data_IF_682537005492
#
_entry.id   IF_682537005492
#
_cell.length_a   1.000
_cell.length_b   1.000
_cell.length_c   1.000
_cell.angle_alpha   90.00
_cell.angle_beta   90.00
_cell.angle_gamma   90.00
#
_symmetry.space_group_name_H-M   'P 1'
#
loop_
_entity.id
_entity.type
_entity.pdbx_description
1 polymer ?
#
# COMPACT_ATOMS: atom_id res chain seq x y z
N UNK A 1 2.27 23.52 -34.33
CA UNK A 1 1.50 23.29 -33.31
C UNK A 1 1.94 22.04 -32.35
N UNK A 2 2.46 22.26 -30.72
CA UNK A 2 3.34 20.70 -30.47
C UNK A 2 2.08 20.22 -29.77
N UNK A 3 1.70 19.05 -29.81
CA UNK A 3 0.50 18.69 -28.57
C UNK A 3 1.51 18.43 -27.35
N UNK A 4 0.63 19.34 -26.38
CA UNK A 4 1.33 19.12 -25.35
C UNK A 4 0.40 18.17 -24.47
N UNK A 5 1.14 16.65 -24.23
CA UNK A 5 0.91 15.78 -23.99
C UNK A 5 0.22 16.12 -22.18
N UNK A 6 -1.11 15.91 -22.59
CA UNK A 6 -1.88 15.98 -20.95
C UNK A 6 -1.45 14.88 -20.36
N UNK A 7 -0.29 14.39 -19.58
CA UNK A 7 0.24 13.56 -18.42
C UNK A 7 -1.28 14.01 -17.10
N UNK A 8 -1.95 13.52 -17.22
CA UNK A 8 -2.91 13.35 -16.06
C UNK A 8 -2.62 12.30 -15.26
N UNK A 9 -1.67 12.86 -14.20
CA UNK A 9 -1.85 12.07 -12.98
C UNK A 9 -3.20 11.11 -12.81
N UNK A 10 -3.06 10.23 -13.21
CA UNK A 10 -4.37 9.11 -12.98
C UNK A 10 -4.01 8.59 -11.86
N UNK A 11 -5.17 8.88 -10.51
CA UNK A 11 -5.24 7.90 -9.53
C UNK A 11 -5.82 6.87 -9.89
N UNK A 12 -4.27 5.88 -9.33
CA UNK A 12 -4.70 4.17 -10.24
C UNK A 12 -5.53 3.38 -9.25
N UNK A 13 -6.16 3.64 -8.07
CA UNK A 13 -7.22 3.17 -7.79
C UNK A 13 -8.26 4.28 -7.13
N UNK A 14 -9.47 4.92 -7.44
CA UNK A 14 -10.32 5.57 -7.37
C UNK A 14 -10.63 5.83 -6.03
N UNK A 15 -10.99 4.33 -5.24
CA UNK A 15 -11.33 4.30 -3.71
C UNK A 15 -10.88 4.63 -2.84
N UNK A 16 -9.12 4.45 -3.45
CA UNK A 16 -8.30 5.32 -2.34
C UNK A 16 -7.92 6.86 -2.43
N UNK A 17 -8.77 7.30 -2.89
CA UNK A 17 -8.58 8.82 -3.24
C UNK A 17 -9.17 10.05 -1.90
N UNK A 18 -9.75 9.19 -1.43
CA UNK A 18 -10.67 9.48 -0.01
C UNK A 18 -9.92 9.31 1.28
N UNK A 19 -9.20 8.53 1.05
CA UNK A 19 -8.33 7.83 2.14
C UNK A 19 -6.79 8.80 2.18
N UNK A 20 -6.89 8.64 0.70
CA UNK A 20 -4.86 9.85 0.53
C UNK A 20 -5.62 11.34 0.94
N UNK A 21 -6.53 12.09 0.80
CA UNK A 21 -6.96 12.95 0.98
C UNK A 21 -6.66 13.64 2.02
N UNK A 22 -7.39 12.38 3.31
CA UNK A 22 -7.57 12.48 4.71
C UNK A 22 -6.27 12.50 5.17
N UNK A 23 -5.72 11.28 4.43
CA UNK A 23 -4.02 11.69 4.82
C UNK A 23 -3.21 12.72 4.64
N UNK A 24 -3.38 13.36 3.57
CA UNK A 24 -2.93 14.46 3.35
C UNK A 24 -3.09 15.82 4.44
N UNK A 25 -4.37 15.54 4.76
CA UNK A 25 -4.53 16.71 5.78
C UNK A 25 -3.77 16.62 7.57
N UNK A 26 -4.39 14.97 7.38
CA UNK A 26 -3.29 14.57 8.66
C UNK A 26 -1.45 14.69 8.87
N UNK A 27 -0.92 14.48 7.77
CA UNK A 27 0.45 14.96 7.41
C UNK A 27 0.54 16.45 7.28
N UNK A 28 -0.16 16.87 6.84
CA UNK A 28 0.08 18.76 6.71
C UNK A 28 0.29 18.89 8.15
N UNK A 29 -1.02 18.87 9.09
CA UNK A 29 -0.69 19.02 9.97
C UNK A 29 0.01 18.50 11.38
N UNK A 30 0.49 17.43 10.75
CA UNK A 30 2.01 16.76 11.64
C UNK A 30 2.90 17.54 11.17
N UNK A 31 3.60 18.08 10.10
CA UNK A 31 4.51 18.58 9.79
C UNK A 31 4.30 20.46 9.95
N UNK A 32 3.10 20.42 10.53
CA UNK A 32 3.08 22.02 11.19
C UNK A 32 2.67 23.13 9.53
N UNK A 33 1.93 22.92 8.82
CA UNK A 33 1.88 23.14 7.71
C UNK A 33 0.04 23.36 7.48
N UNK A 34 -0.24 24.25 8.54
CA UNK A 34 -1.40 24.90 8.15
C UNK A 34 -1.96 25.23 6.71
N UNK A 35 -2.71 24.12 6.09
CA UNK A 35 -3.31 24.19 4.44
C UNK A 35 -4.24 25.05 5.14
N UNK A 36 -4.97 25.69 6.14
CA UNK A 36 -6.02 26.79 6.08
C UNK A 36 -5.54 27.81 6.23
N UNK A 37 -4.40 28.25 6.47
CA UNK A 37 -3.96 29.46 6.62
C UNK A 37 -3.35 29.94 5.12
N UNK A 38 -3.43 29.55 4.42
CA UNK A 38 -3.57 29.93 2.63
C UNK A 38 -4.89 30.40 1.86
N UNK A 39 -5.71 30.45 2.93
CA UNK A 39 -6.86 31.45 2.46
C UNK A 39 -7.54 30.99 1.18
N UNK A 40 -7.63 29.33 0.77
CA UNK A 40 -7.97 28.63 0.29
C UNK A 40 -7.32 28.23 -1.25
N UNK A 41 -5.96 29.36 -0.99
CA UNK A 41 -4.70 29.34 -2.26
C UNK A 41 -3.99 28.27 -1.73
N UNK A 42 -3.57 27.17 -2.99
CA UNK A 42 -2.44 26.33 -2.69
C UNK A 42 -1.56 26.78 -3.50
N UNK A 43 -1.47 27.94 -3.42
CA UNK A 43 -0.20 28.57 -4.72
C UNK A 43 0.78 28.98 -3.45
N UNK A 44 0.88 29.73 -2.08
CA UNK A 44 1.78 30.05 -1.61
C UNK A 44 2.33 28.99 -0.46
N UNK A 45 2.07 28.18 -0.58
CA UNK A 45 3.06 26.91 0.02
C UNK A 45 4.01 26.42 -1.15
N UNK A 46 4.64 27.15 -0.36
CA UNK A 46 6.73 26.65 -0.40
C UNK A 46 6.31 25.16 -1.18
N UNK A 47 7.23 25.24 -2.33
CA UNK A 47 7.32 24.20 -3.29
C UNK A 47 8.13 22.66 -2.30
N UNK A 48 9.13 23.30 -1.75
CA UNK A 48 9.78 22.73 -0.79
C UNK A 48 8.81 21.78 0.62
N UNK A 49 7.72 22.59 1.06
CA UNK A 49 6.90 22.67 1.99
C UNK A 49 6.00 21.37 1.87
N UNK A 50 5.01 21.72 -0.32
CA UNK A 50 4.39 20.70 -0.34
C UNK A 50 4.74 19.56 -0.49
N UNK A 51 6.46 19.62 -1.09
CA UNK A 51 7.63 18.03 -1.46
C UNK A 51 7.49 17.42 -0.07
N UNK A 52 7.50 18.05 1.21
CA UNK A 52 7.88 16.95 2.15
C UNK A 52 6.36 16.40 2.54
N UNK A 53 5.55 17.65 2.58
CA UNK A 53 3.98 16.33 2.61
C UNK A 53 4.23 15.27 1.96
N UNK A 54 4.10 15.30 0.69
CA UNK A 54 3.79 14.27 -0.40
C UNK A 54 5.01 13.06 -0.10
N UNK A 55 6.08 13.48 0.57
CA UNK A 55 7.16 12.05 1.09
C UNK A 55 6.81 11.86 2.27
N UNK A 56 6.37 12.63 3.00
CA UNK A 56 5.86 11.87 4.31
C UNK A 56 4.94 11.12 3.83
N UNK A 57 4.14 11.29 3.47
CA UNK A 57 2.52 10.61 3.35
C UNK A 57 3.11 9.03 2.07
N UNK A 58 4.15 9.56 1.67
CA UNK A 58 4.72 7.97 0.87
C UNK A 58 5.54 7.02 1.76
N UNK A 59 6.00 7.68 2.65
CA UNK A 59 7.09 7.04 3.54
C UNK A 59 5.83 5.97 4.59
N UNK A 60 4.49 6.66 5.31
CA UNK A 60 3.63 6.16 5.60
C UNK A 60 3.20 5.34 4.94
N UNK A 61 2.40 5.46 4.05
CA UNK A 61 2.54 4.04 3.10
C UNK A 61 3.07 3.02 3.12
N UNK A 62 4.72 2.98 2.41
CA UNK A 62 5.18 2.16 2.75
C UNK A 62 5.74 1.57 4.04
N UNK A 63 5.49 2.35 5.09
CA UNK A 63 5.67 1.78 6.52
C UNK A 63 4.18 1.00 6.60
N UNK A 64 2.98 1.33 6.42
CA UNK A 64 1.65 0.66 6.66
C UNK A 64 1.74 -0.75 5.70
N UNK A 65 2.46 -0.40 4.76
CA UNK A 65 2.10 -1.83 3.50
C UNK A 65 3.09 -2.69 4.43
N UNK A 66 4.47 -2.24 4.24
CA UNK A 66 5.50 -3.40 5.33
C UNK A 66 4.80 -4.34 6.56
N UNK A 67 4.36 -3.25 7.08
CA UNK A 67 3.40 -4.24 8.49
C UNK A 67 2.25 -4.93 8.11
N UNK A 68 1.54 -4.67 7.35
CA UNK A 68 0.21 -5.50 6.81
C UNK A 68 1.20 -6.74 5.68
N UNK A 69 2.21 -6.90 5.51
CA UNK A 69 2.94 -7.86 4.77
C UNK A 69 3.86 -8.84 5.51
N UNK A 70 4.13 -8.41 6.73
CA UNK A 70 4.69 -8.91 7.64
C UNK A 70 3.40 -9.34 8.74
N UNK A 71 2.43 -8.69 8.96
CA UNK A 71 1.40 -9.70 9.35
C UNK A 71 0.35 -10.79 9.01
N UNK A 72 0.43 -10.23 7.65
CA UNK A 72 0.20 -11.52 6.99
C UNK A 72 0.97 -12.48 6.81
N UNK A 73 2.80 -12.48 6.85
CA UNK A 73 3.15 -13.63 6.92
C UNK A 73 3.43 -14.37 8.34
N UNK A 74 3.23 -13.46 9.26
CA UNK A 74 3.34 -13.66 10.66
C UNK A 74 2.14 -14.59 10.70
N UNK A 75 0.64 -14.50 10.64
CA UNK A 75 -0.31 -15.59 10.56
C UNK A 75 0.12 -16.71 9.50
N UNK A 76 0.63 -16.69 8.35
CA UNK A 76 0.96 -18.14 8.10
C UNK A 76 1.87 -18.84 8.34
N UNK A 77 2.60 -18.40 9.18
CA UNK A 77 3.78 -18.92 9.67
C UNK A 77 3.51 -19.38 10.90
N UNK A 78 2.46 -18.85 12.03
CA UNK A 78 1.74 -19.09 12.78
C UNK A 78 1.12 -20.66 12.75
N UNK A 79 0.15 -20.31 11.27
CA UNK A 79 -0.53 -21.34 11.28
C UNK A 79 0.76 -22.47 10.72
N UNK A 80 1.46 -22.33 9.95
CA UNK A 80 1.97 -24.14 9.59
C UNK A 80 2.69 -24.35 10.80
N UNK A 81 3.54 -23.08 11.86
CA UNK A 81 4.27 -23.61 13.24
C UNK A 81 3.43 -24.73 14.35
N UNK A 82 2.50 -23.88 14.17
CA UNK A 82 1.17 -24.63 14.98
C UNK A 82 1.11 -26.13 14.77
N UNK A 83 0.72 -26.59 13.18
CA UNK A 83 0.50 -27.61 12.80
C UNK A 83 1.69 -28.58 12.43
N UNK A 84 2.85 -28.04 12.88
CA UNK A 84 4.27 -29.01 12.65
C UNK A 84 4.78 -29.24 14.20
N UNK A 85 3.96 -28.52 15.32
CA UNK A 85 4.01 -28.62 16.30
C UNK A 85 3.03 -30.06 17.24
N UNK A 86 2.09 -30.52 16.11
CA UNK A 86 1.57 -31.41 16.54
C UNK A 86 1.90 -32.96 16.66
N UNK A 87 1.90 -33.64 17.57
CA UNK A 87 2.40 -35.03 17.59
C UNK A 87 1.43 -35.50 16.70
N UNK A 88 2.25 -36.14 15.59
CA UNK A 88 1.47 -37.13 15.12
C UNK A 88 1.04 -37.59 14.07
N UNK A 89 1.18 -36.77 12.83
CA UNK A 89 1.00 -36.23 11.14
C UNK A 89 2.09 -35.57 10.56
N UNK A 90 3.15 -36.31 10.93
CA UNK A 90 4.59 -36.38 10.09
C UNK A 90 4.18 -37.02 8.54
N UNK A 91 3.35 -37.90 8.10
CA UNK A 91 2.90 -38.72 7.00
C UNK A 91 2.03 -37.89 6.22
N UNK A 92 2.39 -37.28 4.88
CA UNK A 92 2.05 -36.75 4.10
C UNK A 92 2.10 -35.04 4.48
N UNK A 93 2.89 -34.48 3.12
CA UNK A 93 2.72 -33.18 2.50
C UNK A 93 3.90 -32.37 3.28
N UNK A 94 4.89 -32.60 2.37
CA UNK A 94 5.96 -31.68 1.97
C UNK A 94 5.87 -31.11 0.97
N UNK A 95 4.67 -31.44 0.37
CA UNK A 95 4.46 -30.75 -1.46
C UNK A 95 3.04 -30.12 -1.73
N UNK A 96 2.53 -29.53 -0.18
CA UNK A 96 1.88 -28.32 -0.01
C UNK A 96 2.17 -26.74 -0.14
N UNK A 97 3.63 -26.57 0.13
CA UNK A 97 4.01 -25.42 0.43
C UNK A 97 4.34 -24.40 -0.89
N UNK A 98 3.96 -25.36 -2.40
CA UNK A 98 3.74 -24.61 -3.41
C UNK A 98 2.92 -24.68 -4.25
N UNK A 99 1.62 -23.59 -3.90
CA UNK A 99 0.42 -23.97 -4.45
C UNK A 99 0.48 -23.24 -6.09
N UNK A 100 1.23 -23.98 -6.73
CA UNK A 100 0.90 -23.68 -8.36
C UNK A 100 -0.61 -23.83 -8.42
N UNK A 101 -1.08 -23.06 -8.36
CA UNK A 101 -3.13 -22.89 -9.19
C UNK A 101 -2.27 -23.12 -10.86
N UNK A 102 -2.77 -24.45 -11.08
CA UNK A 102 -2.50 -24.90 -11.91
C UNK A 102 -4.18 -24.63 -12.83
N UNK A 103 -4.75 -23.03 -13.55
CA UNK A 103 -5.75 -22.82 -13.99
C UNK A 103 -6.49 -24.06 -14.60
N UNK A 104 -7.55 -24.20 -14.33
CA UNK A 104 -8.24 -25.58 -14.92
C UNK A 104 -8.74 -25.18 -16.56
N UNK A 105 -8.82 -23.87 -16.63
CA UNK A 105 -8.99 -23.30 -18.35
C UNK A 105 -7.66 -23.51 -19.94
N UNK A 106 -6.69 -24.02 -18.80
CA UNK A 106 -5.71 -24.05 -19.77
C UNK A 106 -5.09 -25.83 -20.46
N UNK A 107 -5.93 -26.79 -20.00
CA UNK A 107 -5.89 -28.06 -20.58
C UNK A 107 -6.82 -28.39 -21.11
N UNK A 108 -7.74 -27.41 -22.29
CA UNK A 108 -8.42 -27.70 -23.20
C UNK A 108 -7.90 -26.82 -24.46
N UNK A 109 -7.16 -27.99 -25.12
CA UNK A 109 -6.72 -27.63 -27.10
C UNK A 109 -6.12 -28.45 -27.55
#
# INVERSE_FOLDING_TARGET
MARRSSNKNRILNPQARQALDQMKYEIASQVGIDYNSYGGYLGDIPAREAGRIGGQMVKQMIAAAEQSLISQTVAGAQASFNQALRPGNFAQDVTSGFSTTTNPNLTKS
#
